data_IF_867085987252
#
_entry.id   IF_867085987252
#
_cell.length_a   1.000
_cell.length_b   1.000
_cell.length_c   1.000
_cell.angle_alpha   90.00
_cell.angle_beta   90.00
_cell.angle_gamma   90.00
#
_symmetry.space_group_name_H-M   'P 1'
#
loop_
_entity.id
_entity.type
_entity.pdbx_description
1 polymer ?
#
# COMPACT_ATOMS: atom_id res chain seq x y z
N UNK A 1 -8.16 -13.33 -15.75
CA UNK A 1 -7.04 -13.22 -14.58
C UNK A 1 -6.89 -11.67 -13.86
N UNK A 2 -6.66 -10.97 -14.56
CA UNK A 2 -5.97 -9.53 -14.64
C UNK A 2 -6.98 -8.99 -13.15
N UNK A 3 -8.57 -8.99 -13.66
CA UNK A 3 -9.77 -8.64 -12.79
C UNK A 3 -9.72 -8.83 -11.67
N UNK A 4 -9.76 -10.20 -11.79
CA UNK A 4 -9.83 -11.15 -10.64
C UNK A 4 -8.66 -10.70 -9.53
N UNK A 5 -7.36 -10.83 -10.12
CA UNK A 5 -5.96 -10.62 -9.20
C UNK A 5 -6.01 -9.09 -9.03
N UNK A 6 -6.62 -8.27 -9.17
CA UNK A 6 -7.08 -6.58 -8.85
C UNK A 6 -7.84 -6.78 -7.79
N UNK A 7 -8.95 -7.47 -7.71
CA UNK A 7 -9.81 -8.04 -6.41
C UNK A 7 -8.75 -8.05 -5.20
N UNK A 8 -7.65 -8.82 -5.29
CA UNK A 8 -6.96 -9.11 -4.74
C UNK A 8 -5.52 -7.99 -3.94
N UNK A 9 -5.15 -7.13 -5.06
CA UNK A 9 -4.23 -6.70 -4.65
C UNK A 9 -4.61 -4.83 -4.15
N UNK A 10 -5.48 -4.42 -5.10
CA UNK A 10 -6.49 -3.45 -5.11
C UNK A 10 -5.15 -2.32 -5.73
N UNK A 11 -4.26 -2.56 -6.43
CA UNK A 11 -2.63 -2.12 -6.69
C UNK A 11 -2.21 -2.39 -8.35
N UNK A 12 -2.75 -1.30 -9.10
CA UNK A 12 -2.53 -1.64 -10.40
C UNK A 12 -0.75 -1.22 -10.35
N UNK A 13 0.31 -0.91 -9.85
CA UNK A 13 1.33 -0.74 -9.53
C UNK A 13 2.06 -2.26 -9.43
N UNK A 14 1.17 -2.45 -8.47
CA UNK A 14 1.63 -3.99 -8.10
C UNK A 14 1.63 -5.07 -8.90
N UNK A 15 0.41 -5.01 -9.79
CA UNK A 15 -0.30 -5.98 -10.73
C UNK A 15 0.19 -5.84 -12.40
N UNK A 16 0.72 -4.51 -12.36
CA UNK A 16 1.57 -4.41 -13.34
C UNK A 16 3.49 -4.97 -13.72
N UNK A 17 3.44 -5.24 -11.90
CA UNK A 17 4.84 -5.71 -12.22
C UNK A 17 4.32 -7.29 -11.94
N UNK A 18 3.35 -8.24 -11.26
CA UNK A 18 2.98 -9.73 -11.42
C UNK A 18 2.76 -9.68 -13.22
N UNK A 19 1.61 -8.58 -13.87
CA UNK A 19 1.88 -8.84 -15.53
C UNK A 19 3.21 -9.16 -15.94
N UNK A 20 4.19 -8.15 -15.67
CA UNK A 20 5.56 -8.24 -16.53
C UNK A 20 6.06 -9.60 -15.87
N UNK A 21 6.27 -9.60 -14.79
CA UNK A 21 6.52 -11.08 -14.04
C UNK A 21 6.13 -12.20 -14.70
N UNK A 22 5.17 -12.43 -14.94
CA UNK A 22 4.31 -13.56 -15.99
C UNK A 22 4.61 -13.83 -17.70
N UNK A 23 5.19 -12.65 -17.89
CA UNK A 23 5.88 -12.52 -19.28
C UNK A 23 4.33 -11.61 -19.94
N UNK A 24 3.44 -11.30 -19.68
CA UNK A 24 2.14 -11.17 -20.23
C UNK A 24 2.71 -9.49 -21.10
N UNK A 25 2.59 -9.34 -22.32
CA UNK A 25 2.67 -8.70 -23.11
C UNK A 25 1.57 -7.82 -23.73
N UNK A 26 1.44 -6.35 -24.42
CA UNK A 26 0.60 -6.16 -25.14
C UNK A 26 0.77 -6.96 -26.40
N UNK A 27 -0.67 -6.84 -27.37
CA UNK A 27 -0.28 -8.00 -28.75
C UNK A 27 0.41 -7.34 -29.63
N UNK A 28 1.40 -6.18 -29.32
CA UNK A 28 2.51 -5.85 -30.27
C UNK A 28 3.66 -5.96 -29.48
N UNK A 29 4.06 -6.56 -28.22
CA UNK A 29 4.77 -6.96 -27.64
C UNK A 29 5.11 -6.10 -26.34
N UNK A 30 4.82 -4.74 -26.60
CA UNK A 30 4.64 -3.95 -25.53
C UNK A 30 4.96 -4.11 -24.03
N UNK A 31 5.48 -3.92 -23.19
CA UNK A 31 5.33 -4.05 -21.74
C UNK A 31 3.88 -3.43 -21.35
N UNK A 32 3.19 -4.53 -20.42
CA UNK A 32 1.88 -3.58 -19.83
C UNK A 32 2.09 -2.96 -18.33
N UNK A 33 1.71 -1.12 -18.93
CA UNK A 33 2.17 -0.23 -17.35
C UNK A 33 0.46 -0.05 -16.93
N UNK A 34 0.67 0.56 -15.44
CA UNK A 34 -0.10 1.20 -15.19
C UNK A 34 -1.49 1.78 -16.00
N UNK A 35 -1.22 2.56 -17.14
CA UNK A 35 -1.87 3.17 -17.60
C UNK A 35 -2.53 2.43 -18.72
N UNK A 36 -1.74 1.41 -19.20
CA UNK A 36 -3.19 0.28 -19.73
C UNK A 36 -3.85 -0.55 -19.24
N UNK A 37 -3.86 -0.66 -17.81
CA UNK A 37 -4.40 -0.96 -16.57
C UNK A 37 -5.72 -0.69 -16.23
N UNK A 38 -5.44 0.52 -16.16
CA UNK A 38 -6.25 1.18 -15.79
C UNK A 38 -7.18 1.53 -16.80
N UNK A 39 -6.90 1.60 -18.35
CA UNK A 39 -7.80 1.34 -19.37
C UNK A 39 -8.51 0.43 -19.72
N UNK A 40 -7.61 -0.73 -19.28
CA UNK A 40 -8.63 -2.15 -19.17
C UNK A 40 -9.42 -2.09 -18.02
N UNK A 41 -9.02 -1.81 -16.92
CA UNK A 41 -10.55 -2.21 -16.18
C UNK A 41 -11.38 -1.24 -15.95
N UNK A 42 -11.43 0.02 -16.63
CA UNK A 42 -12.53 0.91 -17.14
C UNK A 42 -13.36 0.21 -18.58
N UNK A 43 -12.62 -0.16 -19.17
CA UNK A 43 -13.21 -0.67 -20.69
C UNK A 43 -14.75 -1.53 -20.24
N UNK A 44 -15.97 -0.75 -20.73
CA UNK A 44 -17.05 -1.56 -20.78
C UNK A 44 -16.86 -2.20 -21.42
N UNK A 45 -16.29 -2.66 -22.60
CA UNK A 45 -16.58 -3.79 -23.44
C UNK A 45 -15.95 -4.96 -22.80
N UNK A 46 -15.43 -5.11 -21.70
CA UNK A 46 -15.72 -6.56 -21.01
C UNK A 46 -16.51 -7.13 -20.31
N UNK A 47 -18.21 -5.84 -20.25
CA UNK A 47 -19.13 -6.35 -19.54
C UNK A 47 -20.15 -6.45 -20.68
N UNK A 48 -19.97 -6.86 -21.98
CA UNK A 48 -20.63 -6.55 -23.24
C UNK A 48 -21.11 -5.76 -23.21
N UNK A 49 -20.89 -4.44 -23.04
CA UNK A 49 -21.58 -3.05 -23.76
C UNK A 49 -20.68 -2.32 -24.74
N UNK A 50 -21.42 -1.86 -25.23
CA UNK A 50 -20.71 -0.63 -26.11
C UNK A 50 -20.67 0.58 -25.81
N UNK A 51 -19.74 1.37 -25.83
CA UNK A 51 -19.88 3.02 -25.62
C UNK A 51 -19.66 4.14 -26.36
N UNK A 52 -20.69 4.96 -26.65
CA UNK A 52 -20.98 5.62 -27.59
C UNK A 52 -21.45 7.52 -26.99
N UNK A 53 -19.96 7.84 -27.29
CA UNK A 53 -20.59 9.77 -26.96
C UNK A 53 -20.99 9.36 -25.23
N UNK A 54 -20.15 9.04 -24.27
CA UNK A 54 -20.44 8.49 -22.74
C UNK A 54 -21.60 8.19 -22.75
N UNK A 55 -22.50 6.87 -23.67
CA UNK A 55 -23.25 6.39 -23.20
C UNK A 55 -23.06 4.99 -23.06
N UNK A 56 -23.25 3.68 -22.48
CA UNK A 56 -23.00 2.20 -22.90
C UNK A 56 -24.54 1.81 -23.06
N UNK A 57 -24.45 1.06 -23.78
CA UNK A 57 -25.07 0.26 -24.84
C UNK A 57 -25.37 -1.58 -24.23
N UNK A 58 -26.04 -2.37 -24.57
CA UNK A 58 -25.86 -3.64 -24.91
C UNK A 58 -25.32 -3.76 -26.36
N UNK A 59 -23.68 -4.27 -25.87
CA UNK A 59 -23.28 -4.88 -27.19
C UNK A 59 -23.48 -6.37 -27.68
N UNK A 60 -23.45 -6.72 -28.84
CA UNK A 60 -23.40 -7.75 -29.46
C UNK A 60 -22.06 -9.36 -29.07
N UNK A 61 -21.48 -8.93 -28.39
CA UNK A 61 -20.39 -9.58 -27.87
C UNK A 61 -20.58 -9.81 -26.42
N UNK A 62 -20.23 -11.07 -26.34
CA UNK A 62 -20.66 -11.80 -24.57
C UNK A 62 -19.94 -11.04 -23.83
N UNK A 63 -20.41 -10.89 -22.28
CA UNK A 63 -19.19 -9.95 -21.37
C UNK A 63 -18.08 -11.73 -20.82
N UNK A 64 -16.65 -10.82 -21.21
CA UNK A 64 -15.97 -11.50 -20.54
C UNK A 64 -15.59 -11.43 -18.90
N UNK A 65 -16.70 -10.94 -18.55
CA UNK A 65 -16.06 -9.91 -16.91
C UNK A 65 -17.86 -9.97 -16.43
N UNK A 66 -18.35 -10.60 -15.36
CA UNK A 66 -19.80 -10.43 -15.04
C UNK A 66 -19.52 -9.36 -14.03
N UNK A 67 -21.21 -8.91 -13.82
CA UNK A 67 -21.28 -7.70 -13.30
C UNK A 67 -21.04 -7.71 -11.60
N UNK A 68 -20.57 -8.74 -10.97
CA UNK A 68 -20.46 -8.28 -9.53
C UNK A 68 -18.98 -8.23 -9.40
N UNK A 69 -18.39 -9.00 -10.40
CA UNK A 69 -16.63 -8.38 -10.62
C UNK A 69 -16.22 -7.35 -10.80
N UNK A 70 -16.70 -6.73 -11.82
CA UNK A 70 -17.05 -5.24 -12.66
C UNK A 70 -16.70 -4.55 -11.58
N UNK A 71 -18.13 -4.25 -10.80
CA UNK A 71 -19.09 -3.25 -10.04
C UNK A 71 -17.83 -3.37 -8.43
N UNK A 72 -17.36 -4.89 -8.41
CA UNK A 72 -16.05 -4.86 -7.16
C UNK A 72 -14.80 -4.27 -7.38
N UNK A 73 -14.51 -4.35 -8.77
CA UNK A 73 -13.36 -3.46 -9.16
C UNK A 73 -13.53 -1.85 -9.13
N UNK A 74 -14.61 -1.69 -9.49
CA UNK A 74 -14.45 -0.11 -9.77
C UNK A 74 -15.29 0.50 -8.13
N UNK A 75 -15.86 -0.59 -7.21
CA UNK A 75 -15.55 0.13 -5.89
C UNK A 75 -14.11 0.52 -5.38
N UNK A 76 -13.48 -0.35 -5.41
CA UNK A 76 -11.94 -0.10 -5.51
C UNK A 76 -11.36 1.38 -6.00
N UNK A 77 -11.40 0.84 -7.33
CA UNK A 77 -11.27 2.39 -8.66
C UNK A 77 -12.14 3.78 -7.64
N UNK A 78 -12.77 4.04 -7.08
CA UNK A 78 -13.48 4.76 -6.41
C UNK A 78 -12.78 5.37 -5.26
N UNK A 79 -12.35 4.43 -4.84
CA UNK A 79 -11.32 5.15 -3.28
C UNK A 79 -10.30 5.93 -3.96
N UNK A 80 -10.44 6.69 -3.08
CA UNK A 80 -8.97 7.87 -2.68
C UNK A 80 -7.87 7.65 -3.37
N UNK A 81 -6.67 7.77 -4.10
CA UNK A 81 -5.83 7.05 -4.68
C UNK A 81 -4.74 6.76 -3.63
N UNK A 82 -4.85 7.94 -1.97
CA UNK A 82 -4.06 8.22 -1.36
C UNK A 82 -4.66 6.84 -0.29
N UNK A 83 -5.78 6.76 0.22
CA UNK A 83 -6.13 5.86 1.40
C UNK A 83 -5.83 4.03 0.54
N UNK A 84 -5.79 4.36 -1.30
CA UNK A 84 -5.36 2.62 -1.89
C UNK A 84 -3.84 3.07 -1.56
N UNK A 85 -3.08 4.00 -1.72
CA UNK A 85 -1.67 3.59 -1.49
C UNK A 85 -1.20 3.69 -0.55
N UNK A 86 -2.24 4.36 0.79
CA UNK A 86 -1.42 3.60 2.26
C UNK A 86 -1.84 2.11 2.51
N UNK A 87 -2.97 1.50 2.06
CA UNK A 87 -2.92 0.07 2.64
C UNK A 87 -1.78 -0.54 1.24
N UNK A 88 -1.73 -0.56 1.02
CA UNK A 88 -0.21 -1.14 0.13
C UNK A 88 1.22 -0.77 0.94
N UNK A 89 1.08 0.56 1.51
CA UNK A 89 2.20 0.81 1.88
C UNK A 89 2.41 0.50 3.35
N UNK A 90 1.22 0.05 3.95
CA UNK A 90 1.12 -0.74 5.34
C UNK A 90 1.59 -2.26 5.36
N UNK A 91 1.74 -2.80 4.17
CA UNK A 91 2.70 -3.85 3.93
C UNK A 91 4.19 -3.83 4.18
N UNK A 92 4.39 -2.54 4.54
CA UNK A 92 5.81 -2.14 4.70
C UNK A 92 6.12 -1.97 6.17
N UNK A 93 6.21 -2.93 6.99
CA UNK A 93 6.35 -2.52 8.92
C UNK A 93 7.24 -1.63 9.25
N UNK A 94 6.14 -0.34 9.55
CA UNK A 94 6.76 0.47 10.52
C UNK A 94 5.38 0.58 12.11
N UNK A 95 6.34 -0.26 12.88
CA UNK A 95 5.41 -0.26 14.23
C UNK A 95 5.60 1.09 14.79
N UNK A 96 6.21 1.97 14.63
CA UNK A 96 6.11 3.56 15.30
C UNK A 96 5.49 4.36 14.53
N UNK A 97 4.81 4.03 13.65
CA UNK A 97 4.18 5.23 12.50
C UNK A 97 3.22 6.18 13.41
N UNK A 98 3.30 7.20 13.86
CA UNK A 98 2.21 7.90 14.44
C UNK A 98 2.71 7.81 16.07
N UNK A 99 3.61 7.33 16.71
CA UNK A 99 3.70 7.01 17.72
C UNK A 99 5.48 7.90 17.92
N UNK A 100 6.12 7.72 17.06
CA UNK A 100 7.25 8.06 17.48
C UNK A 100 7.61 9.61 17.50
N UNK A 101 7.92 10.59 18.49
CA UNK A 101 8.44 12.31 17.76
C UNK A 101 9.49 12.70 18.62
N UNK A 102 10.26 13.53 17.79
CA UNK A 102 11.17 13.82 18.09
C UNK A 102 11.32 15.12 19.39
N UNK A 103 12.28 15.89 19.86
CA UNK A 103 12.82 16.75 20.66
C UNK A 103 12.28 17.53 20.72
N UNK A 104 11.92 18.69 19.28
CA UNK A 104 11.17 19.33 18.95
C UNK A 104 9.76 19.00 18.74
N UNK A 105 8.94 18.18 19.07
CA UNK A 105 7.52 17.65 19.43
C UNK A 105 6.76 17.25 17.57
N UNK A 106 7.96 17.31 17.24
CA UNK A 106 7.51 16.53 15.37
C UNK A 106 7.77 15.67 15.19
N UNK A 107 6.39 14.61 14.37
CA UNK A 107 6.34 13.18 14.39
C UNK A 107 7.23 13.11 13.43
N UNK A 108 7.97 11.74 13.52
CA UNK A 108 8.87 10.73 12.77
C UNK A 108 7.97 10.13 11.36
N UNK A 109 8.63 10.04 10.82
CA UNK A 109 7.80 9.75 9.25
C UNK A 109 8.94 8.19 8.70
N UNK A 110 8.22 7.47 8.64
CA UNK A 110 8.93 6.13 7.96
C UNK A 110 9.29 6.28 6.63
N UNK A 111 10.40 6.03 6.66
CA UNK A 111 11.35 6.18 4.76
C UNK A 111 11.85 5.04 4.94
N UNK A 112 11.99 4.22 3.56
CA UNK A 112 13.27 3.01 3.19
C UNK A 112 13.90 3.58 1.87
N UNK A 113 15.23 3.05 2.07
CA UNK A 113 16.27 2.84 0.41
C UNK A 113 16.65 1.61 0.29
N UNK A 114 16.85 1.24 -0.71
CA UNK A 114 17.28 -0.12 -1.43
C UNK A 114 18.31 0.01 -1.77
N UNK A 115 19.51 -0.81 -0.97
CA UNK A 115 20.75 -1.23 -1.88
C UNK A 115 20.73 -2.39 -2.75
N UNK A 116 20.88 -2.37 -4.07
CA UNK A 116 21.12 -4.09 -4.24
C UNK A 116 19.59 -5.00 -3.61
N UNK A 117 19.89 -5.86 -3.75
CA UNK A 117 18.97 -6.35 -2.61
C UNK A 117 18.18 -6.13 -1.10
N UNK A 118 18.84 -5.51 -0.19
CA UNK A 118 18.97 -5.55 0.88
C UNK A 118 18.19 -3.67 1.07
N UNK A 119 17.29 -3.96 1.57
CA UNK A 119 15.95 -2.99 2.46
C UNK A 119 16.64 -2.24 3.46
N UNK A 120 16.78 -1.11 3.52
CA UNK A 120 16.96 0.02 5.00
C UNK A 120 15.63 0.77 5.15
N UNK A 121 15.92 0.70 6.53
CA UNK A 121 14.18 1.05 7.09
C UNK A 121 14.90 2.24 8.30
N UNK A 122 14.29 3.46 8.24
CA UNK A 122 14.90 4.60 8.86
C UNK A 122 13.13 5.29 8.88
N UNK A 123 13.34 5.79 10.26
CA UNK A 123 12.27 7.35 10.84
C UNK A 123 13.27 8.20 10.79
N UNK A 124 12.57 9.45 10.02
CA UNK A 124 12.71 10.91 9.53
C UNK A 124 12.04 11.44 10.51
N UNK A 125 12.62 12.59 11.22
CA UNK A 125 12.04 13.98 12.29
C UNK A 125 11.17 14.95 10.48
N UNK A 126 10.25 14.58 10.43
CA UNK A 126 9.08 15.33 9.45
C UNK A 126 10.22 16.81 9.60
N UNK A 127 10.39 17.43 10.61
CA UNK A 127 11.46 18.66 10.39
C UNK A 127 12.50 18.74 9.25
N UNK A 128 13.48 17.44 9.55
CA UNK A 128 14.63 17.38 8.46
C UNK A 128 14.10 17.12 7.03
N UNK A 129 12.71 16.40 6.99
CA UNK A 129 12.23 16.01 5.65
C UNK A 129 11.87 17.35 5.07
N UNK A 130 10.87 18.51 5.37
CA UNK A 130 10.65 19.67 5.26
C UNK A 130 11.83 21.06 4.89
N UNK A 131 13.07 20.86 6.13
CA UNK A 131 13.87 21.96 6.03
C UNK A 131 15.20 21.62 5.95
N UNK A 132 15.12 20.24 5.82
CA UNK A 132 16.43 19.78 5.12
C UNK A 132 17.42 19.24 6.54
N UNK A 133 18.92 18.93 6.33
CA UNK A 133 20.07 18.35 7.44
C UNK A 133 20.08 19.14 8.33
N UNK A 134 20.30 18.77 9.64
CA UNK A 134 20.50 19.45 10.72
C UNK A 134 19.65 20.50 10.94
N UNK A 135 18.32 20.30 10.64
CA UNK A 135 17.05 20.77 11.30
C UNK A 135 16.36 20.14 12.11
N UNK A 136 16.76 19.27 12.97
CA UNK A 136 16.34 18.34 13.84
C UNK A 136 17.74 17.86 14.45
N UNK A 137 17.84 17.69 15.75
CA UNK A 137 18.88 16.83 16.30
C UNK A 137 19.36 15.67 16.02
N UNK A 138 17.92 15.02 16.20
CA UNK A 138 17.84 13.23 16.08
C UNK A 138 17.92 12.76 14.32
N UNK A 139 17.40 13.94 13.57
CA UNK A 139 17.49 14.03 12.01
C UNK A 139 17.38 12.70 11.71
N UNK A 140 17.64 11.09 11.88
CA UNK A 140 17.15 9.49 11.64
C UNK A 140 17.77 8.50 12.10
N UNK A 141 16.84 8.03 12.37
CA UNK A 141 16.79 6.70 13.68
C UNK A 141 16.62 5.56 12.44
N UNK A 142 17.35 4.27 12.42
CA UNK A 142 17.37 3.48 12.31
C UNK A 142 16.08 2.50 12.78
N UNK A 143 15.16 1.76 11.98
CA UNK A 143 13.81 1.16 12.36
C UNK A 143 13.78 0.16 13.12
N UNK A 144 14.79 -0.74 12.54
CA UNK A 144 15.34 -2.13 13.24
C UNK A 144 15.80 -1.89 14.83
N UNK A 145 16.48 -0.90 15.22
CA UNK A 145 16.70 -0.61 16.21
C UNK A 145 16.20 -0.08 17.32
N UNK A 146 15.30 1.05 16.60
CA UNK A 146 14.44 1.78 17.69
C UNK A 146 13.07 0.91 17.83
N UNK A 147 12.59 -0.21 17.21
CA UNK A 147 11.53 -1.03 16.85
C UNK A 147 12.01 -1.97 17.97
N UNK A 148 13.29 -2.52 18.04
CA UNK A 148 13.61 -3.57 18.92
C UNK A 148 13.79 -3.04 20.46
N UNK A 149 14.18 -1.71 20.26
CA UNK A 149 14.20 -1.12 22.10
C UNK A 149 12.66 -1.09 22.23
N UNK A 150 11.77 -0.16 21.66
CA UNK A 150 10.54 -0.42 22.22
C UNK A 150 9.98 -1.76 22.85
N UNK A 151 10.10 -2.93 21.47
CA UNK A 151 9.81 -4.28 21.95
C UNK A 151 9.86 -4.50 23.14
N UNK A 152 11.35 -4.27 23.23
CA UNK A 152 11.74 -5.07 24.61
C UNK A 152 11.28 -4.22 25.76
N UNK A 153 11.12 -3.11 25.83
CA UNK A 153 11.02 -2.25 27.05
C UNK A 153 9.38 -2.74 26.94
N UNK A 154 8.64 -3.12 26.00
CA UNK A 154 6.97 -3.21 26.18
C UNK A 154 6.87 -4.94 26.62
N UNK A 155 8.04 -5.81 26.52
CA UNK A 155 7.98 -7.04 26.78
C UNK A 155 8.42 -7.31 28.20
N UNK A 156 9.66 -6.17 29.16
CA UNK A 156 9.54 -6.00 29.92
C UNK A 156 8.68 -5.12 31.23
N UNK A 157 7.72 -4.53 30.79
CA UNK A 157 6.22 -4.15 31.50
C UNK A 157 5.28 -5.35 31.25
N UNK A 158 5.28 -6.09 30.38
CA UNK A 158 4.25 -7.01 29.99
C UNK A 158 4.85 -8.29 30.85
N UNK A 159 5.82 -8.16 31.50
CA UNK A 159 6.55 -9.55 32.49
C UNK A 159 5.96 -9.01 34.00
N UNK A 160 5.41 -7.69 34.33
CA UNK A 160 5.06 -7.39 35.41
C UNK A 160 3.67 -8.23 36.05
N UNK A 161 3.89 -8.83 37.23
CA UNK A 161 3.19 -9.12 38.39
C UNK A 161 1.78 -8.65 38.52
N UNK A 162 1.75 -7.39 38.40
CA UNK A 162 0.58 -6.42 38.48
C UNK A 162 -0.17 -6.25 37.11
N UNK A 163 0.52 -6.39 36.00
CA UNK A 163 -0.29 -6.72 34.70
C UNK A 163 -0.48 -7.95 34.60
N UNK A 164 0.35 -8.54 34.91
CA UNK A 164 -0.12 -10.53 34.59
C UNK A 164 -1.57 -10.76 35.34
N UNK A 165 -1.56 -10.29 37.11
CA UNK A 165 -2.79 -10.58 37.44
C UNK A 165 -3.97 -9.42 37.02
N UNK A 166 -3.48 -8.06 36.54
CA UNK A 166 -4.65 -7.38 36.40
C UNK A 166 -5.58 -8.11 34.83
N UNK A 167 -4.46 -8.76 33.83
CA UNK A 167 -5.47 -9.33 32.78
C UNK A 167 -5.90 -10.31 33.21
N UNK A 168 -5.38 -11.61 33.99
CA UNK A 168 -6.03 -12.48 34.68
C UNK A 168 -7.57 -11.85 35.15
N UNK A 169 -7.58 -10.95 36.33
CA UNK A 169 -8.88 -11.01 36.86
C UNK A 169 -10.09 -9.77 35.34
N UNK A 170 -9.51 -9.48 34.14
CA UNK A 170 -10.11 -8.43 33.27
C UNK A 170 -10.83 -9.61 32.51
N UNK A 171 -10.51 -10.73 32.57
CA UNK A 171 -10.68 -11.75 31.32
C UNK A 171 -12.03 -12.94 31.96
#
# INVERSE_FOLDING_TARGET
WIFARFLDIGSCTLLAREVADRGLGTPRGNRIDKKCLYRMLSNRAYLGEAVHKGQSYPGEHDAIVDRETWDRVHAILQESPRKRAARTRAETPALLKGLLFGPDGVAFSPTHTRKGDRLYRYYVSQTVLKHGAGACPVGRVPAGEIEAAVIDRLRAVFRQPEIVAGTWKAA
#
